data_IF_523252765285
#
_entry.id   IF_523252765285
#
_cell.length_a   1.000
_cell.length_b   1.000
_cell.length_c   1.000
_cell.angle_alpha   90.00
_cell.angle_beta   90.00
_cell.angle_gamma   90.00
#
_symmetry.space_group_name_H-M   'P 1'
#
loop_
_entity.id
_entity.type
_entity.pdbx_description
1 polymer ?
#
# COMPACT_ATOMS: atom_id res chain seq x y z
N UNK A 1 -40.51 5.17 -13.68
CA UNK A 1 -39.52 5.22 -14.37
C UNK A 1 -38.23 6.37 -13.46
N UNK A 2 -37.02 6.07 -13.34
CA UNK A 2 -35.99 6.77 -13.31
C UNK A 2 -35.33 6.74 -14.40
N UNK A 3 -35.00 8.06 -14.93
CA UNK A 3 -33.95 8.61 -15.51
C UNK A 3 -32.86 8.70 -15.70
N UNK A 4 -31.79 9.21 -14.63
CA UNK A 4 -31.04 8.70 -14.36
C UNK A 4 -30.43 9.21 -12.67
N UNK A 5 -29.18 9.24 -12.16
CA UNK A 5 -29.00 9.34 -11.24
C UNK A 5 -29.46 10.67 -10.26
N UNK A 6 -29.80 11.58 -10.47
CA UNK A 6 -29.76 13.40 -10.65
C UNK A 6 -31.64 13.02 -10.60
N UNK A 7 -32.13 12.08 -10.92
CA UNK A 7 -33.63 12.27 -10.90
C UNK A 7 -34.46 11.88 -9.24
N UNK A 8 -35.52 12.50 -9.00
CA UNK A 8 -36.08 12.95 -7.86
C UNK A 8 -36.87 11.52 -7.47
N UNK A 9 -36.81 10.97 -6.02
CA UNK A 9 -36.37 10.95 -5.42
C UNK A 9 -34.89 10.67 -5.13
N UNK A 10 -33.71 11.43 -4.59
CA UNK A 10 -32.25 11.32 -4.29
C UNK A 10 -32.44 10.63 -3.33
N UNK A 11 -31.21 9.60 -3.30
CA UNK A 11 -31.00 8.68 -2.22
C UNK A 11 -30.10 9.47 -1.33
N UNK A 12 -29.99 9.49 0.17
CA UNK A 12 -29.58 9.55 1.28
C UNK A 12 -27.78 9.24 1.04
N UNK A 13 -27.70 8.38 0.88
CA UNK A 13 -26.06 7.69 -0.14
C UNK A 13 -25.57 8.62 -0.76
N UNK A 14 -26.54 8.23 -2.42
CA UNK A 14 -26.01 9.56 -2.87
C UNK A 14 -25.32 10.95 -2.61
N UNK A 15 -25.89 11.53 -1.82
CA UNK A 15 -26.40 13.09 -0.98
C UNK A 15 -25.09 12.48 -0.43
N UNK A 16 -24.84 11.78 0.52
CA UNK A 16 -23.83 11.44 1.40
C UNK A 16 -22.39 11.53 0.70
N UNK A 17 -22.30 10.83 -0.52
CA UNK A 17 -21.19 10.91 -1.68
C UNK A 17 -20.71 12.59 -2.01
N UNK A 18 -21.87 12.79 -2.22
CA UNK A 18 -21.32 14.69 -2.90
C UNK A 18 -21.30 15.26 -1.59
N UNK A 19 -21.05 14.72 -0.55
CA UNK A 19 -20.38 15.89 0.66
C UNK A 19 -19.08 15.07 1.04
N UNK A 20 -19.33 13.94 1.33
CA UNK A 20 -18.15 12.93 2.20
C UNK A 20 -16.91 13.45 1.10
N UNK A 21 -17.00 12.82 0.19
CA UNK A 21 -16.13 13.23 -0.93
C UNK A 21 -15.34 14.74 -1.00
N UNK A 22 -15.96 15.31 -0.95
CA UNK A 22 -14.88 17.29 -1.12
C UNK A 22 -14.91 17.30 0.86
N UNK A 23 -15.36 17.32 1.41
CA UNK A 23 -15.18 16.73 2.82
C UNK A 23 -13.45 15.83 3.12
N UNK A 24 -13.67 14.83 2.72
CA UNK A 24 -12.52 14.67 3.10
C UNK A 24 -11.15 14.83 2.32
N UNK A 25 -11.67 14.98 0.58
CA UNK A 25 -10.07 15.99 0.38
C UNK A 25 -9.80 17.20 0.84
N UNK A 26 -10.48 18.10 1.49
CA UNK A 26 -10.22 18.96 2.15
C UNK A 26 -9.28 18.75 3.50
N UNK A 27 -10.32 17.99 4.35
CA UNK A 27 -9.35 16.91 5.57
C UNK A 27 -8.04 16.80 5.18
N UNK A 28 -8.01 16.36 3.82
CA UNK A 28 -6.39 15.05 3.68
C UNK A 28 -5.59 16.75 2.62
N UNK A 29 -6.16 17.89 2.40
CA UNK A 29 -5.28 18.74 2.25
C UNK A 29 -4.45 19.55 3.00
N UNK A 30 -5.32 19.70 4.41
CA UNK A 30 -5.24 20.59 5.72
C UNK A 30 -4.00 19.73 6.10
N UNK A 31 -4.33 18.44 6.20
CA UNK A 31 -3.37 17.35 7.28
C UNK A 31 -2.22 17.07 6.59
N UNK A 32 -2.29 17.19 5.35
CA UNK A 32 -0.61 16.78 4.50
C UNK A 32 -0.28 18.51 3.61
N UNK A 33 -0.84 19.32 3.66
CA UNK A 33 -0.05 20.61 2.97
C UNK A 33 -0.12 21.73 4.44
N UNK A 34 -0.68 21.90 5.29
CA UNK A 34 -0.30 22.69 6.23
C UNK A 34 0.89 22.52 7.03
N UNK A 35 1.71 21.30 7.26
CA UNK A 35 2.74 20.83 8.00
C UNK A 35 3.84 20.49 7.24
N UNK A 36 3.72 20.36 6.10
CA UNK A 36 5.16 19.57 5.45
C UNK A 36 5.58 20.78 3.88
N UNK A 37 5.70 22.52 4.71
CA UNK A 37 6.38 23.10 3.82
C UNK A 37 7.98 23.64 3.62
N UNK A 38 8.96 22.44 3.83
CA UNK A 38 10.35 22.73 3.96
C UNK A 38 10.77 22.55 2.84
N UNK A 39 9.78 21.81 1.50
CA UNK A 39 10.44 21.34 0.24
C UNK A 39 9.65 21.62 -0.88
N UNK A 40 9.15 23.05 -1.33
CA UNK A 40 8.56 23.81 -2.22
C UNK A 40 8.36 22.59 -3.41
N UNK A 41 9.43 22.37 -3.70
CA UNK A 41 9.76 22.20 -5.38
C UNK A 41 8.83 20.44 -5.30
N UNK A 42 9.40 19.20 -4.54
CA UNK A 42 8.32 17.96 -4.61
C UNK A 42 7.01 18.52 -4.38
N UNK A 43 6.74 18.93 -3.25
CA UNK A 43 5.49 19.19 -2.76
C UNK A 43 4.13 19.49 -3.46
N UNK A 44 4.77 21.14 -4.48
CA UNK A 44 3.59 21.29 -5.14
C UNK A 44 3.36 20.26 -6.30
N UNK A 45 4.25 20.22 -6.89
CA UNK A 45 3.62 18.84 -8.29
C UNK A 45 2.84 18.01 -7.83
N UNK A 46 2.96 17.20 -6.84
CA UNK A 46 2.24 16.39 -5.73
C UNK A 46 1.00 16.35 -5.82
N UNK A 47 1.03 17.94 -4.95
CA UNK A 47 -0.48 18.45 -4.50
C UNK A 47 -1.23 18.36 -5.93
N UNK A 48 -0.62 19.26 -6.91
CA UNK A 48 -1.64 19.73 -8.10
C UNK A 48 -1.88 18.25 -8.64
N UNK A 49 -0.95 17.46 -8.90
CA UNK A 49 -1.31 15.64 -9.26
C UNK A 49 -2.84 15.02 -8.58
N UNK A 50 -2.87 15.23 -7.21
CA UNK A 50 -3.70 14.89 -5.83
C UNK A 50 -4.96 15.76 -6.11
N UNK A 51 -5.11 17.21 -6.85
CA UNK A 51 -5.98 17.58 -6.81
C UNK A 51 -6.56 17.10 -7.93
N UNK A 52 -5.87 17.45 -9.16
CA UNK A 52 -6.35 16.65 -10.66
C UNK A 52 -7.22 15.34 -10.83
N UNK A 53 -6.71 14.66 -9.70
CA UNK A 53 -7.22 13.19 -9.60
C UNK A 53 -8.38 13.70 -9.49
N UNK A 54 -8.51 14.40 -7.73
CA UNK A 54 -10.10 14.79 -7.21
C UNK A 54 -10.75 15.07 -8.32
N UNK A 55 -10.34 16.35 -8.67
CA UNK A 55 -11.18 16.61 -9.69
C UNK A 55 -11.81 15.62 -11.19
N UNK A 56 -11.13 15.20 -11.53
CA UNK A 56 -11.23 14.21 -12.64
C UNK A 56 -12.26 12.56 -11.47
N UNK A 57 -12.47 12.48 -10.24
CA UNK A 57 -12.94 11.64 -9.60
C UNK A 57 -14.57 12.50 -9.75
N UNK A 58 -14.47 13.48 -8.88
CA UNK A 58 -16.17 14.03 -8.86
C UNK A 58 -16.57 14.20 -10.54
N UNK A 59 -15.91 14.52 -11.90
CA UNK A 59 -16.29 14.51 -12.69
C UNK A 59 -16.90 13.07 -13.37
N UNK A 60 -15.98 11.87 -13.01
CA UNK A 60 -16.36 10.86 -13.59
C UNK A 60 -17.88 10.28 -12.90
N UNK A 61 -17.39 11.04 -11.44
CA UNK A 61 -18.84 10.63 -10.64
C UNK A 61 -20.43 11.30 -10.61
N UNK A 62 -19.78 12.20 -11.36
CA UNK A 62 -21.00 13.59 -12.55
C UNK A 62 -21.66 12.69 -13.39
N UNK A 63 -20.73 12.31 -14.35
CA UNK A 63 -21.19 11.87 -15.73
C UNK A 63 -21.65 10.07 -14.92
N UNK A 64 -21.23 9.44 -14.28
CA UNK A 64 -21.58 8.34 -13.69
C UNK A 64 -23.38 8.09 -13.49
N UNK A 65 -23.39 10.05 -12.42
CA UNK A 65 -24.59 9.68 -11.86
C UNK A 65 -25.94 10.39 -13.23
N UNK A 66 -24.82 11.19 -14.61
CA UNK A 66 -26.13 12.19 -15.24
C UNK A 66 -26.37 11.11 -16.74
N UNK A 67 -25.36 10.39 -16.74
CA UNK A 67 -26.11 9.73 -17.86
C UNK A 67 -27.08 8.60 -18.20
N UNK A 68 -27.77 8.80 -18.76
CA UNK A 68 -29.07 8.00 -19.10
C UNK A 68 -28.68 6.37 -19.32
N UNK A 69 -28.97 5.43 -18.40
CA UNK A 69 -28.32 3.89 -19.01
C UNK A 69 -29.39 3.04 -19.13
N UNK A 70 -30.62 3.72 -19.90
CA UNK A 70 -31.53 3.41 -20.58
C UNK A 70 -31.22 2.38 -22.26
N UNK A 71 -31.75 1.39 -22.06
CA UNK A 71 -31.72 0.36 -23.19
C UNK A 71 -32.09 1.42 -24.12
N UNK A 72 -31.42 1.64 -25.63
CA UNK A 72 -31.89 2.39 -26.24
C UNK A 72 -33.16 1.64 -27.50
N UNK A 73 -33.54 0.91 -27.81
CA UNK A 73 -34.95 0.09 -28.21
C UNK A 73 -35.72 0.42 -26.91
N UNK A 74 -35.73 0.94 -25.48
CA UNK A 74 -36.78 1.14 -24.77
C UNK A 74 -36.97 2.53 -24.62
N UNK A 75 -35.61 3.38 -24.88
CA UNK A 75 -35.58 4.37 -25.36
C UNK A 75 -36.27 4.83 -26.79
N UNK A 76 -36.48 4.51 -27.88
CA UNK A 76 -36.77 4.75 -29.16
C UNK A 76 -38.19 4.34 -28.93
N UNK A 77 -38.90 3.37 -27.99
CA UNK A 77 -40.30 3.14 -27.83
C UNK A 77 -40.85 4.23 -27.36
N UNK A 78 -40.24 4.66 -26.06
CA UNK A 78 -40.75 6.01 -25.04
C UNK A 78 -40.86 7.16 -26.21
N UNK A 79 -40.05 7.64 -26.63
CA UNK A 79 -40.16 8.29 -27.86
C UNK A 79 -40.62 8.45 -29.31
N UNK A 80 -41.31 7.19 -29.23
CA UNK A 80 -41.57 7.19 -30.73
C UNK A 80 -43.54 7.57 -30.67
N UNK A 81 -43.80 8.65 -31.59
CA UNK A 81 -45.18 8.50 -32.06
C UNK A 81 -45.69 7.10 -32.56
N UNK A 82 -47.22 6.73 -32.07
CA UNK A 82 -47.43 5.33 -32.42
C UNK A 82 -47.45 4.54 -33.46
N UNK A 83 -47.28 3.06 -33.49
CA UNK A 83 -46.80 2.40 -34.33
C UNK A 83 -45.61 1.81 -34.95
N UNK A 84 -44.28 1.48 -34.29
CA UNK A 84 -43.78 0.43 -34.75
C UNK A 84 -43.50 -0.19 -33.33
N UNK A 85 -43.93 -1.22 -33.09
CA UNK A 85 -43.53 -2.27 -32.09
C UNK A 85 -42.49 -2.86 -32.64
N UNK A 86 -41.18 -2.78 -32.14
CA UNK A 86 -40.42 -3.51 -32.50
C UNK A 86 -40.58 -4.69 -32.52
N UNK A 87 -40.46 -5.21 -33.65
CA UNK A 87 -41.06 -6.85 -33.72
C UNK A 87 -39.34 -7.75 -33.44
N UNK A 88 -39.12 -8.64 -33.02
CA UNK A 88 -38.29 -9.51 -32.35
C UNK A 88 -37.59 -9.89 -33.88
N UNK A 89 -36.60 -9.98 -33.85
CA UNK A 89 -35.41 -9.63 -34.45
C UNK A 89 -33.98 -10.24 -33.29
N UNK A 90 -32.83 -10.58 -34.64
CA UNK A 90 -31.75 -11.10 -33.95
C UNK A 90 -30.78 -10.38 -32.72
N UNK A 91 -30.23 -10.81 -31.81
CA UNK A 91 -30.04 -9.44 -30.90
C UNK A 91 -30.86 -8.63 -29.78
N UNK A 92 -32.27 -9.42 -29.75
CA UNK A 92 -33.25 -8.56 -29.17
C UNK A 92 -33.98 -9.88 -28.87
N UNK A 93 -34.85 -9.37 -27.18
CA UNK A 93 -35.78 -10.11 -26.47
C UNK A 93 -36.45 -9.33 -25.91
N UNK A 94 -37.77 -9.86 -25.94
CA UNK A 94 -38.89 -9.18 -25.36
C UNK A 94 -38.74 -8.90 -23.75
N UNK A 95 -38.95 -7.86 -23.03
CA UNK A 95 -39.19 -7.77 -22.22
C UNK A 95 -40.50 -7.40 -21.21
N UNK A 96 -41.04 -8.40 -20.85
CA UNK A 96 -42.45 -8.62 -20.04
C UNK A 96 -42.72 -7.40 -19.54
N UNK A 97 -41.92 -6.53 -18.43
CA UNK A 97 -42.59 -5.93 -17.35
C UNK A 97 -42.55 -4.10 -18.59
N UNK A 98 -41.54 -3.82 -19.40
CA UNK A 98 -41.60 -2.62 -20.34
C UNK A 98 -42.50 -3.36 -21.23
N UNK A 99 -42.88 -4.71 -21.77
CA UNK A 99 -43.79 -4.70 -23.30
C UNK A 99 -43.09 -4.46 -24.07
N UNK A 100 -41.75 -4.44 -24.55
CA UNK A 100 -40.90 -4.39 -25.86
C UNK A 100 -40.07 -5.04 -25.46
N UNK A 101 -39.51 -5.40 -26.68
CA UNK A 101 -38.49 -5.69 -27.32
C UNK A 101 -36.89 -4.88 -27.03
N UNK A 102 -35.75 -5.43 -25.95
CA UNK A 102 -34.75 -5.03 -25.92
C UNK A 102 -33.74 -5.53 -26.26
N UNK A 103 -32.53 -5.08 -26.25
CA UNK A 103 -31.28 -5.86 -26.53
C UNK A 103 -31.11 -6.94 -25.94
N UNK A 104 -30.76 -7.87 -26.31
CA UNK A 104 -30.75 -9.65 -25.51
C UNK A 104 -29.63 -9.27 -24.33
N UNK A 105 -28.56 -8.53 -24.20
CA UNK A 105 -27.90 -8.17 -23.14
C UNK A 105 -28.51 -7.27 -21.84
N UNK A 106 -29.83 -6.47 -22.03
CA UNK A 106 -30.54 -5.42 -21.11
C UNK A 106 -31.05 -6.50 -20.03
N UNK A 107 -31.14 -6.07 -18.67
CA UNK A 107 -32.39 -6.33 -18.11
C UNK A 107 -32.73 -5.31 -17.29
N UNK A 108 -34.37 -5.96 -16.28
CA UNK A 108 -35.10 -4.68 -16.15
C UNK A 108 -34.27 -4.71 -14.85
N UNK A 109 -34.55 -3.36 -14.45
CA UNK A 109 -33.83 -2.74 -12.63
C UNK A 109 -35.54 -2.64 -12.50
N UNK A 110 -35.86 -3.40 -11.65
CA UNK A 110 -37.29 -3.21 -10.88
C UNK A 110 -37.00 -1.76 -9.80
N UNK A 111 -36.09 -1.22 -9.18
CA UNK A 111 -35.67 0.12 -8.63
C UNK A 111 -35.37 1.24 -9.43
N UNK A 112 -35.33 1.14 -10.37
CA UNK A 112 -35.17 2.27 -11.63
C UNK A 112 -36.47 2.31 -12.68
N UNK A 113 -37.27 0.92 -12.62
CA UNK A 113 -38.36 0.63 -13.46
C UNK A 113 -38.28 1.03 -14.66
N UNK A 114 -36.60 0.26 -15.37
CA UNK A 114 -36.26 0.13 -16.62
C UNK A 114 -35.49 -0.35 -16.70
N UNK A 115 -35.39 -1.36 -18.46
CA UNK A 115 -34.38 -1.71 -19.03
C UNK A 115 -33.16 -1.12 -19.13
N UNK A 116 -32.28 -1.38 -18.93
CA UNK A 116 -31.14 -0.95 -18.77
C UNK A 116 -29.35 -2.03 -19.44
N UNK A 117 -28.81 -0.87 -20.72
CA UNK A 117 -28.07 -1.81 -21.74
C UNK A 117 -26.86 -2.24 -20.86
N UNK A 118 -27.15 -4.19 -21.41
CA UNK A 118 -25.38 -4.54 -20.83
C UNK A 118 -25.24 -4.12 -19.03
N UNK A 119 -26.51 -4.58 -18.64
CA UNK A 119 -26.72 -4.03 -17.14
C UNK A 119 -26.04 -5.16 -16.27
N UNK A 120 -25.40 -3.94 -14.94
CA UNK A 120 -24.66 -4.68 -13.89
C UNK A 120 -25.50 -4.79 -12.78
N UNK A 121 -25.51 -3.89 -12.28
CA UNK A 121 -26.27 -3.62 -11.02
C UNK A 121 -27.10 -1.92 -10.58
N UNK A 122 -27.71 -2.33 -9.52
CA UNK A 122 -27.86 -0.63 -9.32
C UNK A 122 -27.20 -0.24 -7.74
N UNK A 123 -26.54 0.89 -8.58
CA UNK A 123 -26.16 1.40 -7.65
C UNK A 123 -26.88 2.23 -6.75
N UNK A 124 -26.72 2.06 -5.12
CA UNK A 124 -27.39 3.44 -4.58
C UNK A 124 -26.87 4.49 -4.02
N UNK A 125 -25.50 4.50 -3.98
CA UNK A 125 -24.45 5.57 -4.10
C UNK A 125 -24.53 6.53 -5.50
N UNK A 126 -24.93 5.95 -6.16
CA UNK A 126 -24.88 6.80 -7.84
C UNK A 126 -26.35 7.07 -7.45
N UNK A 127 -27.18 6.35 -7.30
CA UNK A 127 -28.71 6.77 -7.36
C UNK A 127 -29.58 6.26 -9.14
N UNK A 128 -28.32 5.51 -9.47
CA UNK A 128 -28.57 4.78 -10.49
C UNK A 128 -28.15 3.58 -11.17
N UNK A 129 -28.44 2.87 -12.39
CA UNK A 129 -28.06 1.83 -12.83
C UNK A 129 -26.64 2.05 -13.26
N UNK A 130 -25.51 0.58 -13.19
CA UNK A 130 -24.49 0.90 -13.95
C UNK A 130 -24.97 -0.20 -15.07
N UNK A 131 -24.49 0.05 -16.40
CA UNK A 131 -24.52 -0.51 -17.53
C UNK A 131 -23.24 0.32 -18.26
N UNK A 132 -23.23 -0.43 -19.73
CA UNK A 132 -22.20 -0.27 -20.79
C UNK A 132 -21.82 1.08 -20.75
N UNK A 133 -22.78 2.21 -20.75
CA UNK A 133 -23.20 3.52 -21.06
C UNK A 133 -21.97 4.44 -19.89
N UNK A 134 -22.34 3.95 -18.71
CA UNK A 134 -22.15 5.05 -17.83
C UNK A 134 -20.75 4.39 -16.79
N UNK A 135 -20.48 2.83 -17.61
CA UNK A 135 -19.77 1.58 -16.71
C UNK A 135 -18.20 2.46 -16.37
N UNK A 136 -17.40 3.80 -17.21
CA UNK A 136 -16.73 4.38 -17.05
C UNK A 136 -16.47 5.36 -15.65
N UNK A 137 -17.74 6.04 -15.87
CA UNK A 137 -17.76 6.57 -14.64
C UNK A 137 -17.51 5.84 -13.37
N UNK A 138 -18.12 4.83 -13.16
CA UNK A 138 -18.08 4.28 -11.97
C UNK A 138 -16.27 4.22 -11.11
N UNK A 139 -15.39 4.28 -12.04
CA UNK A 139 -13.85 4.54 -11.60
C UNK A 139 -13.71 5.61 -10.45
N UNK A 140 -14.53 6.90 -10.25
CA UNK A 140 -15.18 7.17 -9.45
C UNK A 140 -15.01 6.59 -8.05
N UNK A 141 -15.47 5.43 -8.27
CA UNK A 141 -15.83 4.77 -6.63
C UNK A 141 -14.06 4.12 -5.99
N UNK A 142 -13.41 3.93 -6.98
CA UNK A 142 -11.78 3.25 -7.09
C UNK A 142 -10.97 4.52 -6.37
N UNK A 143 -11.22 5.56 -7.32
CA UNK A 143 -10.55 6.75 -6.91
C UNK A 143 -10.64 7.25 -5.82
N UNK A 144 -12.28 7.35 -5.15
CA UNK A 144 -12.63 7.61 -3.58
C UNK A 144 -11.98 7.22 -2.53
N UNK A 145 -11.99 5.43 -2.88
CA UNK A 145 -11.29 4.79 -1.87
C UNK A 145 -10.17 4.59 -1.76
N UNK A 146 -9.29 5.16 -3.03
CA UNK A 146 -7.94 5.15 -2.38
C UNK A 146 -7.39 6.83 -1.56
N UNK A 147 -8.27 7.76 -2.13
CA UNK A 147 -8.25 8.98 -1.50
C UNK A 147 -8.53 8.81 0.17
N UNK A 148 -9.95 8.14 0.60
CA UNK A 148 -9.94 7.35 2.21
C UNK A 148 -8.73 6.53 2.52
N UNK A 149 -8.28 5.64 1.91
CA UNK A 149 -6.88 4.76 2.32
C UNK A 149 -6.17 6.01 2.77
N UNK A 150 -5.65 6.53 1.90
CA UNK A 150 -4.94 7.94 2.34
C UNK A 150 -4.61 8.50 3.38
N UNK A 151 -6.00 8.94 3.42
CA UNK A 151 -6.55 9.72 4.52
C UNK A 151 -6.55 9.52 6.01
N UNK A 152 -7.14 7.75 5.97
CA UNK A 152 -6.93 6.77 7.16
C UNK A 152 -5.40 6.43 7.59
N UNK A 153 -4.50 6.39 6.39
CA UNK A 153 -3.34 6.04 6.48
C UNK A 153 -2.53 7.61 7.26
N UNK A 154 -2.92 8.84 7.26
CA UNK A 154 -2.67 9.80 7.93
C UNK A 154 -2.65 9.74 8.79
N UNK A 155 -4.05 9.64 9.10
CA UNK A 155 -4.84 10.22 10.71
C UNK A 155 -4.33 9.12 11.34
N UNK A 156 -3.76 7.77 11.14
CA UNK A 156 -3.41 6.61 12.35
C UNK A 156 -2.19 7.07 12.43
N UNK A 157 -1.05 7.22 11.58
CA UNK A 157 0.15 8.05 11.79
C UNK A 157 0.29 8.87 13.04
N UNK A 158 -0.31 9.61 13.04
CA UNK A 158 -0.62 10.96 13.61
C UNK A 158 -1.16 10.44 14.97
N UNK A 159 -2.34 9.50 14.76
CA UNK A 159 -2.48 9.10 16.29
C UNK A 159 -1.44 8.48 16.84
N UNK A 160 -1.05 7.50 16.38
CA UNK A 160 -0.25 6.48 16.92
C UNK A 160 1.16 7.32 17.66
N UNK A 161 1.73 8.67 16.49
CA UNK A 161 2.85 9.44 17.17
C UNK A 161 2.36 10.31 18.39
N UNK A 162 0.95 10.31 18.47
CA UNK A 162 0.27 11.43 19.68
C UNK A 162 0.21 10.40 20.46
N UNK A 163 -0.40 9.25 20.69
CA UNK A 163 -0.30 8.07 21.76
C UNK A 163 1.18 8.20 21.94
N UNK A 164 1.94 7.81 21.33
CA UNK A 164 3.76 7.43 21.84
C UNK A 164 4.02 8.38 23.00
N UNK A 165 3.57 10.11 22.50
CA UNK A 165 4.12 11.21 23.17
C UNK A 165 3.38 11.26 24.04
N UNK A 166 2.01 10.73 24.08
CA UNK A 166 1.07 10.86 25.96
C UNK A 166 1.69 9.48 26.56
N UNK A 167 2.26 8.88 26.26
CA UNK A 167 2.81 7.43 26.83
C UNK A 167 4.46 7.83 27.41
N UNK A 168 5.13 8.77 26.75
CA UNK A 168 6.44 9.35 27.02
C UNK A 168 6.32 10.24 28.23
N UNK A 169 5.51 11.16 28.22
CA UNK A 169 4.95 12.11 29.37
C UNK A 169 4.67 11.26 30.51
N UNK A 170 3.59 10.08 30.51
CA UNK A 170 3.22 9.28 31.76
C UNK A 170 4.46 8.60 32.40
N UNK A 171 5.51 8.41 31.56
CA UNK A 171 6.35 7.88 31.93
C UNK A 171 7.31 9.17 32.62
N UNK A 172 7.04 10.21 32.32
CA UNK A 172 8.17 11.08 32.85
C UNK A 172 9.53 11.27 32.21
N UNK A 173 9.62 10.81 30.98
CA UNK A 173 10.47 10.42 30.01
C UNK A 173 10.71 11.16 28.69
N UNK A 174 12.01 12.49 28.48
CA UNK A 174 11.94 13.23 27.15
C UNK A 174 11.74 11.74 25.82
N UNK A 175 11.56 12.35 24.51
CA UNK A 175 11.77 11.71 23.86
C UNK A 175 13.16 11.02 22.91
N UNK A 176 13.89 12.30 23.62
CA UNK A 176 15.32 12.14 23.65
C UNK A 176 15.86 11.32 23.96
N UNK A 177 15.17 11.47 25.51
CA UNK A 177 15.83 9.79 26.59
C UNK A 177 15.38 8.66 26.70
N UNK A 178 14.63 8.41 25.76
CA UNK A 178 13.87 7.48 24.87
C UNK A 178 14.55 6.85 23.99
N UNK A 179 15.31 7.43 23.06
CA UNK A 179 15.72 7.23 21.67
C UNK A 179 17.39 6.63 22.08
N UNK A 180 17.50 7.44 23.15
CA UNK A 180 19.63 7.12 23.29
C UNK A 180 18.99 5.56 24.10
N UNK A 181 17.76 5.57 25.06
CA UNK A 181 17.64 4.24 25.88
C UNK A 181 17.47 3.21 25.00
N UNK A 182 17.13 3.08 23.60
CA UNK A 182 16.32 2.06 22.93
C UNK A 182 17.54 2.04 21.81
N UNK A 183 18.18 3.01 21.64
CA UNK A 183 19.57 2.98 20.79
C UNK A 183 20.88 1.85 21.69
N UNK A 184 21.17 2.04 23.11
CA UNK A 184 22.13 1.29 23.78
C UNK A 184 21.55 0.26 23.55
N UNK A 185 20.32 0.19 24.11
CA UNK A 185 19.73 -1.49 24.15
C UNK A 185 19.46 -2.41 22.56
N UNK A 186 19.50 -2.07 22.39
CA UNK A 186 19.90 -2.01 20.41
C UNK A 186 20.94 -2.52 20.08
N UNK A 187 21.92 -1.80 20.67
CA UNK A 187 23.30 -1.88 20.38
C UNK A 187 23.69 -3.13 21.38
N UNK A 188 23.42 -3.11 22.54
CA UNK A 188 24.01 -4.08 23.76
C UNK A 188 23.29 -5.71 23.14
N UNK A 189 22.04 -5.44 22.88
CA UNK A 189 21.31 -6.80 21.47
C UNK A 189 22.14 -7.29 20.60
N UNK A 190 22.37 -6.31 19.71
CA UNK A 190 23.89 -6.58 18.66
C UNK A 190 24.68 -7.11 19.20
N UNK A 191 25.36 -6.55 19.83
CA UNK A 191 26.98 -7.37 20.89
C UNK A 191 26.79 -8.45 21.49
N UNK A 192 25.64 -8.74 22.29
CA UNK A 192 25.10 -10.43 22.70
C UNK A 192 24.89 -11.33 21.94
N UNK A 193 24.38 -10.90 20.28
CA UNK A 193 24.01 -11.60 19.15
C UNK A 193 25.11 -12.10 18.62
N UNK A 194 26.19 -10.87 18.36
CA UNK A 194 27.33 -11.38 18.23
C UNK A 194 28.45 -12.33 18.70
N UNK A 195 28.30 -12.24 20.23
CA UNK A 195 29.03 -13.03 20.62
C UNK A 195 28.34 -14.26 20.82
N UNK A 196 27.30 -14.22 20.63
CA UNK A 196 26.47 -15.98 20.36
C UNK A 196 26.71 -16.15 19.50
N UNK A 197 27.24 -15.70 18.39
CA UNK A 197 27.67 -16.35 16.88
C UNK A 197 28.54 -16.68 17.02
N UNK A 198 29.67 -15.45 17.76
CA UNK A 198 31.36 -16.49 18.26
C UNK A 198 31.26 -17.28 18.86
N UNK A 199 30.83 -17.84 19.35
CA UNK A 199 30.58 -19.03 20.47
C UNK A 199 29.73 -20.23 20.20
N UNK A 200 29.23 -20.19 19.11
CA UNK A 200 28.55 -21.15 18.47
C UNK A 200 29.62 -21.52 17.20
N UNK A 201 30.17 -20.62 16.51
CA UNK A 201 31.63 -21.09 15.55
C UNK A 201 32.51 -21.73 16.22
N UNK A 202 32.99 -21.32 17.34
CA UNK A 202 33.90 -21.86 18.51
C UNK A 202 33.65 -23.08 18.69
N UNK A 203 32.72 -23.44 19.52
CA UNK A 203 31.81 -24.58 19.33
C UNK A 203 31.88 -25.77 18.49
N UNK A 204 31.27 -25.09 17.12
CA UNK A 204 31.08 -25.61 15.63
C UNK A 204 33.07 -26.45 15.41
N UNK A 205 34.20 -25.09 15.78
CA UNK A 205 35.54 -25.95 15.21
C UNK A 205 36.07 -26.45 16.82
N UNK A 206 35.10 -26.75 17.76
CA UNK A 206 35.81 -27.37 18.89
C UNK A 206 35.49 -29.21 18.72
N UNK A 207 34.16 -28.68 17.88
CA UNK A 207 33.39 -30.51 17.43
C UNK A 207 34.04 -30.65 16.44
N UNK A 208 34.30 -29.89 15.49
CA UNK A 208 35.40 -30.42 14.28
C UNK A 208 36.85 -30.77 14.67
N UNK A 209 37.46 -30.06 15.36
CA UNK A 209 38.71 -31.15 15.83
C UNK A 209 38.58 -32.14 16.90
N UNK A 210 37.78 -32.40 17.93
CA UNK A 210 37.13 -33.43 18.05
C UNK A 210 36.72 -34.41 17.74
N UNK A 211 35.85 -34.45 16.71
CA UNK A 211 36.25 -35.15 16.00
C UNK A 211 37.01 -36.04 14.88
N UNK A 212 37.91 -34.76 14.26
CA UNK A 212 39.21 -35.17 13.69
C UNK A 212 40.51 -36.15 15.04
N UNK A 213 40.21 -35.28 15.80
CA UNK A 213 41.05 -36.01 16.84
C UNK A 213 40.96 -37.92 17.21
N UNK A 214 38.98 -37.89 17.14
CA UNK A 214 38.65 -39.18 17.42
C UNK A 214 39.37 -40.23 16.12
N UNK A 215 39.45 -39.57 14.86
CA UNK A 215 39.47 -40.50 13.80
C UNK A 215 41.59 -40.66 13.67
N UNK A 216 42.09 -39.87 14.77
CA UNK A 216 43.46 -39.15 14.72
C UNK A 216 43.73 -40.35 16.03
N UNK A 217 43.26 -40.69 17.13
CA UNK A 217 43.35 -41.46 17.88
C UNK A 217 43.21 -42.84 17.93
N UNK A 218 42.74 -43.55 16.76
CA UNK A 218 42.71 -44.92 16.01
C UNK A 218 44.00 -45.68 15.97
N UNK A 219 45.17 -44.24 15.97
CA UNK A 219 46.23 -44.50 15.57
C UNK A 219 47.13 -44.77 16.83
N UNK A 220 47.27 -45.15 17.84
CA UNK A 220 47.82 -46.23 18.57
C UNK A 220 47.90 -47.15 19.80
N UNK A 221 47.86 -48.27 19.34
CA UNK A 221 49.15 -49.31 20.39
C UNK A 221 49.33 -50.59 19.40
N UNK A 222 51.16 -50.49 19.84
CA UNK A 222 51.46 -51.72 19.48
C UNK A 222 51.67 -51.79 18.22
N UNK A 223 53.40 -51.69 17.71
CA UNK A 223 53.86 -51.98 17.09
C UNK A 223 53.17 -53.28 16.14
N UNK A 224 53.55 -53.69 14.81
CA UNK A 224 53.47 -54.89 13.99
C UNK A 224 52.74 -53.69 12.42
N UNK A 225 53.78 -53.98 11.32
CA UNK A 225 53.15 -53.74 10.36
C UNK A 225 51.94 -54.49 9.55
N UNK A 226 50.96 -54.18 9.35
CA UNK A 226 49.34 -54.56 9.18
C UNK A 226 49.79 -53.98 7.59
N UNK A 227 49.65 -55.34 7.17
CA UNK A 227 49.40 -55.31 5.67
C UNK A 227 48.26 -55.04 4.93
N UNK A 228 48.52 -53.57 3.88
CA UNK A 228 47.42 -53.16 2.90
C UNK A 228 46.68 -54.28 2.06
N UNK A 229 45.28 -54.18 2.77
CA UNK A 229 44.65 -55.25 1.83
C UNK A 229 42.94 -53.82 1.66
N UNK A 230 42.66 -53.92 0.72
CA UNK A 230 41.84 -53.17 -0.42
C UNK A 230 40.43 -53.04 0.54
N UNK A 231 40.45 -52.67 1.17
CA UNK A 231 38.49 -52.12 1.57
C UNK A 231 37.76 -50.96 1.72
N UNK A 232 36.69 -50.69 0.79
CA UNK A 232 36.36 -49.52 0.04
C UNK A 232 35.35 -49.40 1.83
N UNK A 233 36.50 -48.49 2.55
CA UNK A 233 35.74 -47.76 3.95
C UNK A 233 34.69 -46.45 2.72
N UNK A 234 33.28 -46.49 2.78
CA UNK A 234 33.16 -45.48 2.30
C UNK A 234 32.99 -44.18 3.40
N UNK A 235 33.72 -43.39 3.09
CA UNK A 235 33.59 -42.13 3.16
C UNK A 235 32.08 -41.07 3.26
N UNK A 236 31.39 -41.40 3.73
CA UNK A 236 30.56 -40.17 3.92
C UNK A 236 30.62 -38.83 3.45
N UNK A 237 31.50 -38.52 2.55
CA UNK A 237 31.04 -37.17 2.14
C UNK A 237 29.89 -36.21 2.07
N UNK A 238 29.51 -35.34 3.28
CA UNK A 238 28.99 -34.74 3.47
C UNK A 238 29.32 -33.64 2.27
N UNK A 239 28.86 -33.49 1.03
CA UNK A 239 29.16 -32.63 -0.18
C UNK A 239 28.56 -30.90 0.40
N UNK A 240 29.63 -29.88 0.95
CA UNK A 240 29.50 -28.86 1.07
C UNK A 240 29.46 -28.42 -1.07
N UNK A 241 27.99 -28.27 -1.61
CA UNK A 241 28.52 -27.37 -2.71
C UNK A 241 28.74 -25.88 -2.74
N UNK A 242 30.27 -25.88 -2.92
CA UNK A 242 30.31 -24.30 -3.22
C UNK A 242 29.96 -24.26 -4.54
N UNK A 243 29.13 -23.29 -4.37
CA UNK A 243 28.99 -22.11 -5.76
C UNK A 243 30.05 -21.22 -5.95
N UNK A 244 30.82 -21.37 -6.10
CA UNK A 244 31.74 -19.77 -6.33
C UNK A 244 31.01 -19.30 -7.56
N UNK A 245 30.52 -17.74 -7.31
CA UNK A 245 30.95 -16.72 -8.66
C UNK A 245 31.69 -15.53 -8.20
N UNK A 246 32.63 -15.49 -8.68
CA UNK A 246 33.65 -14.24 -7.92
C UNK A 246 33.56 -12.87 -8.85
N UNK A 247 33.75 -12.17 -8.24
CA UNK A 247 34.40 -10.54 -8.98
C UNK A 247 34.80 -10.10 -7.69
N UNK A 248 36.08 -9.27 -8.01
CA UNK A 248 37.45 -8.48 -7.71
C UNK A 248 36.82 -6.99 -6.82
N UNK A 249 37.73 -7.06 -6.25
CA UNK A 249 38.12 -5.78 -5.13
C UNK A 249 38.73 -4.73 -6.28
N UNK A 250 38.63 -3.49 -5.46
CA UNK A 250 39.43 -2.24 -6.00
C UNK A 250 39.77 -1.62 -4.77
N UNK A 251 40.59 -1.88 -4.13
CA UNK A 251 40.79 -0.85 -3.29
C UNK A 251 41.18 0.54 -3.86
N UNK A 252 41.02 1.48 -3.40
CA UNK A 252 41.25 2.60 -3.41
C UNK A 252 41.46 3.19 -1.80
N UNK A 253 42.71 3.89 -1.71
CA UNK A 253 43.65 4.53 -1.07
C UNK A 253 43.03 5.95 -0.66
N UNK A 254 42.45 6.62 0.31
CA UNK A 254 42.46 7.83 0.89
C UNK A 254 42.79 7.74 1.96
N UNK A 255 44.25 8.96 2.36
CA UNK A 255 44.74 8.97 3.46
C UNK A 255 44.00 10.03 4.56
N UNK A 256 44.63 9.61 5.82
CA UNK A 256 44.57 10.79 7.24
C UNK A 256 44.86 11.86 6.76
N UNK A 257 43.66 12.58 7.46
CA UNK A 257 44.41 14.21 7.78
C UNK A 257 43.33 14.54 9.07
N UNK A 258 44.34 14.41 10.46
CA UNK A 258 43.95 14.88 11.64
C UNK A 258 43.17 15.93 11.79
N UNK A 259 42.26 16.51 12.28
CA UNK A 259 41.89 17.69 12.94
C UNK A 259 40.90 18.44 13.80
N UNK A 260 41.06 18.37 15.07
CA UNK A 260 40.44 18.43 16.20
C UNK A 260 39.24 19.39 16.30
N UNK A 261 38.39 18.51 17.30
CA UNK A 261 37.12 19.33 17.47
C UNK A 261 37.67 20.01 18.64
N UNK A 262 37.38 21.47 17.90
CA UNK A 262 37.22 22.14 19.28
C UNK A 262 35.66 23.28 19.17
N UNK A 263 35.42 22.95 20.24
CA UNK A 263 34.02 23.40 20.59
C UNK A 263 34.14 24.91 20.32
N UNK A 264 33.39 25.74 20.10
CA UNK A 264 33.50 27.48 20.03
C UNK A 264 31.64 27.13 20.90
N UNK A 265 32.41 27.46 21.86
CA UNK A 265 30.72 28.20 22.70
C UNK A 265 30.29 29.68 22.35
N UNK A 266 29.23 29.18 21.55
CA UNK A 266 28.50 30.67 21.50
C UNK A 266 28.15 30.79 22.52
N UNK A 267 28.78 31.87 23.51
CA UNK A 267 27.86 32.68 24.71
C UNK A 267 26.89 33.62 23.91
N UNK A 268 25.64 33.25 24.85
CA UNK A 268 24.47 34.65 24.79
C UNK A 268 25.80 35.86 25.82
N UNK A 269 25.63 36.62 25.17
CA UNK A 269 25.74 38.15 25.69
C UNK A 269 24.59 38.52 25.78
N UNK A 270 23.24 38.65 27.29
CA UNK A 270 22.99 39.68 27.36
C UNK A 270 23.67 40.72 27.57
N UNK A 271 22.98 41.84 27.24
CA UNK A 271 23.62 43.19 27.89
C UNK A 271 22.28 44.35 27.57
N UNK A 272 22.20 45.23 28.74
CA UNK A 272 21.46 46.24 29.27
C UNK A 272 20.94 47.33 28.66
N UNK A 273 19.64 47.51 28.65
CA UNK A 273 19.63 48.55 28.85
C UNK A 273 20.14 50.15 29.07
N UNK A 274 19.75 51.38 28.74
CA UNK A 274 20.44 52.57 28.90
C UNK A 274 19.74 53.96 27.59
N UNK A 275 18.64 54.28 27.23
CA UNK A 275 18.70 55.72 27.51
C UNK A 275 16.92 55.85 26.60
#
# INVERSE_FOLDING_TARGET
MRVNGMSAPLNGLQILTWFLFPYFLIGYTLLTFLPLLPNLSYNLPLAIAIYIAALAAVYNGYIACTVNPIDPLLLANLTAVPQVRSVGGPGKKFCWVCQVHVSTNSQHCRFCDKCVHSFDHHCAWLNTCVGSSNYHGTTFIAISLVYYGLLFGTVAMIAQLFFFHVNLKRLGISTYDYIIKEARENQKKQREKSEKCKLQREDARLRSEAGQRLLCGACWVGGEKVPNKGGKAKMAAVGHEEEDDHIDGKEEEEEEEEGGLEMTAITVKENEVGL
#
